data_IF_387692037675
#
_entry.id   IF_387692037675
#
_cell.length_a   1.000
_cell.length_b   1.000
_cell.length_c   1.000
_cell.angle_alpha   90.00
_cell.angle_beta   90.00
_cell.angle_gamma   90.00
#
_symmetry.space_group_name_H-M   'P 1'
#
loop_
_entity.id
_entity.type
_entity.pdbx_description
1 polymer ?
#
# COMPACT_ATOMS: atom_id res chain seq x y z
N UNK A 1 -14.36 -3.82 2.31
CA UNK A 1 -15.38 -2.70 1.41
C UNK A 1 -13.84 -1.99 1.15
N UNK A 2 -14.03 -0.87 -0.52
CA UNK A 2 -12.92 -0.44 -1.07
C UNK A 2 -12.96 0.58 -0.16
N UNK A 3 -11.45 0.73 -0.33
CA UNK A 3 -10.89 1.59 0.42
C UNK A 3 -11.24 3.17 -0.40
N UNK A 4 -11.22 4.37 0.06
CA UNK A 4 -11.69 5.73 -0.23
C UNK A 4 -10.46 6.15 -1.60
N UNK A 5 -8.89 5.63 -1.02
CA UNK A 5 -8.34 5.81 -2.42
C UNK A 5 -8.49 4.88 -3.66
N UNK A 6 -9.05 3.72 -3.35
CA UNK A 6 -9.34 3.10 -4.34
C UNK A 6 -11.13 3.66 -5.43
N UNK A 7 -11.75 3.94 -4.54
CA UNK A 7 -13.07 4.66 -5.39
C UNK A 7 -12.63 5.97 -6.00
N UNK A 8 -11.75 6.83 -5.43
CA UNK A 8 -11.22 8.00 -5.70
C UNK A 8 -10.96 7.51 -7.63
N UNK A 9 -9.58 6.69 -7.66
CA UNK A 9 -8.91 6.22 -8.54
C UNK A 9 -10.06 5.91 -9.77
N UNK A 10 -11.35 4.79 -9.10
CA UNK A 10 -12.57 4.22 -10.34
C UNK A 10 -13.03 5.53 -10.31
N UNK A 11 -13.04 6.74 -10.15
CA UNK A 11 -14.05 7.68 -10.31
C UNK A 11 -13.07 8.53 -11.36
N UNK A 12 -12.12 8.53 -10.73
CA UNK A 12 -10.99 9.59 -12.06
C UNK A 12 -10.64 8.99 -13.54
N UNK A 13 -10.29 7.12 -13.39
CA UNK A 13 -10.85 6.72 -14.04
C UNK A 13 -11.85 6.63 -15.58
N UNK A 14 -12.96 6.23 -14.91
CA UNK A 14 -14.23 6.39 -15.43
C UNK A 14 -14.35 8.17 -16.00
N UNK A 15 -14.44 8.66 -15.63
CA UNK A 15 -13.95 10.54 -16.47
C UNK A 15 -13.15 10.54 -17.29
N UNK A 16 -12.03 10.09 -17.14
CA UNK A 16 -10.66 10.05 -18.22
C UNK A 16 -11.25 8.86 -19.46
N UNK A 17 -11.78 7.80 -19.30
CA UNK A 17 -12.34 6.79 -20.29
C UNK A 17 -14.23 7.59 -20.66
N UNK A 18 -14.17 8.30 -19.99
CA UNK A 18 -15.87 8.92 -20.34
C UNK A 18 -16.90 8.02 -20.75
N UNK A 19 -16.84 7.23 -19.75
CA UNK A 19 -17.84 6.41 -19.41
C UNK A 19 -19.04 7.03 -18.70
N UNK A 20 -20.55 6.50 -19.30
CA UNK A 20 -21.17 7.14 -18.90
C UNK A 20 -22.25 6.28 -17.77
N UNK A 21 -23.19 7.08 -16.92
CA UNK A 21 -23.88 6.47 -15.61
C UNK A 21 -24.35 5.04 -15.73
N UNK A 22 -24.72 4.62 -17.03
CA UNK A 22 -25.50 3.29 -17.78
C UNK A 22 -24.16 2.35 -18.18
N UNK A 23 -23.66 2.36 -18.68
CA UNK A 23 -22.34 1.22 -18.71
C UNK A 23 -21.51 1.30 -17.52
N UNK A 24 -21.08 2.80 -16.64
CA UNK A 24 -20.67 2.29 -15.40
C UNK A 24 -20.95 1.23 -14.52
N UNK A 25 -22.56 1.73 -14.44
CA UNK A 25 -23.26 0.71 -13.65
C UNK A 25 -23.53 -0.89 -14.18
N UNK A 26 -23.35 -0.88 -15.52
CA UNK A 26 -23.57 -2.36 -16.02
C UNK A 26 -21.97 -2.74 -15.68
N UNK A 27 -21.05 -2.36 -15.56
CA UNK A 27 -20.00 -2.97 -15.83
C UNK A 27 -19.59 -2.91 -13.79
N UNK A 28 -20.23 -2.50 -12.76
CA UNK A 28 -20.10 -2.76 -11.66
C UNK A 28 -21.48 -3.71 -11.64
N UNK A 29 -22.14 -4.28 -11.99
CA UNK A 29 -22.94 -5.32 -11.97
C UNK A 29 -22.42 -6.51 -12.48
N UNK A 30 -21.55 -7.00 -13.31
CA UNK A 30 -20.82 -7.79 -13.33
C UNK A 30 -20.13 -8.07 -12.30
N UNK A 31 -19.78 -7.76 -10.70
CA UNK A 31 -19.46 -7.60 -9.54
C UNK A 31 -20.53 -8.09 -8.28
N UNK A 32 -21.95 -7.98 -8.97
CA UNK A 32 -22.87 -8.33 -8.50
C UNK A 32 -23.26 -7.10 -7.76
N UNK A 33 -22.99 -5.49 -7.71
CA UNK A 33 -22.80 -4.37 -7.43
C UNK A 33 -23.56 -3.12 -8.05
N UNK A 34 -24.05 -1.89 -7.09
CA UNK A 34 -24.80 -1.25 -8.14
C UNK A 34 -23.55 0.16 -7.70
N UNK A 35 -22.99 -0.09 -6.81
CA UNK A 35 -22.10 1.36 -6.30
C UNK A 35 -20.30 0.67 -6.08
N UNK A 36 -19.66 1.57 -6.64
CA UNK A 36 -18.06 1.38 -6.06
C UNK A 36 -17.67 1.17 -4.65
N UNK A 37 -18.76 1.75 -4.10
CA UNK A 37 -18.73 1.50 -2.64
C UNK A 37 -18.81 0.23 -1.57
N UNK A 38 -19.93 -0.59 -2.75
CA UNK A 38 -20.38 -1.91 -2.30
C UNK A 38 -18.87 -2.93 -2.69
N UNK A 39 -18.06 -2.76 -3.21
CA UNK A 39 -17.09 -3.31 -3.91
C UNK A 39 -16.29 -3.74 -2.74
N UNK A 40 -15.87 -4.87 -2.61
CA UNK A 40 -14.99 -5.67 -1.50
C UNK A 40 -13.09 -5.28 -1.90
N UNK A 41 -12.24 -5.35 -1.37
CA UNK A 41 -10.81 -4.57 -1.70
C UNK A 41 -10.46 -5.14 -2.99
N UNK A 42 -10.57 -6.40 -2.86
CA UNK A 42 -10.22 -7.51 -3.65
C UNK A 42 -11.24 -6.97 -5.39
N UNK A 43 -12.69 -6.87 -5.32
CA UNK A 43 -13.15 -6.95 -6.60
C UNK A 43 -12.62 -4.96 -6.92
N UNK A 44 -12.76 -3.96 -5.94
CA UNK A 44 -12.37 -2.80 -6.07
C UNK A 44 -10.99 -2.59 -7.36
N UNK A 45 -9.79 -3.88 -6.34
CA UNK A 45 -8.75 -3.76 -7.24
C UNK A 45 -8.50 -4.73 -8.91
N UNK A 46 -9.25 -5.40 -9.06
CA UNK A 46 -9.76 -6.20 -10.12
C UNK A 46 -10.25 -5.25 -10.70
N UNK A 47 -11.37 -4.41 -10.74
CA UNK A 47 -11.83 -3.60 -11.71
C UNK A 47 -10.99 -2.23 -11.85
N UNK A 48 -9.84 -1.89 -10.66
CA UNK A 48 -9.45 -0.51 -11.58
C UNK A 48 -8.56 -1.05 -12.47
N UNK A 49 -7.92 -2.63 -12.34
CA UNK A 49 -7.13 -3.31 -13.34
C UNK A 49 -7.46 -2.96 -14.59
N UNK A 50 -8.81 -3.27 -15.24
CA UNK A 50 -9.93 -3.09 -15.96
C UNK A 50 -10.00 -2.26 -16.41
N UNK A 51 -10.26 -0.79 -15.57
CA UNK A 51 -10.21 0.31 -16.04
C UNK A 51 -8.96 1.21 -16.28
N UNK A 52 -8.31 0.84 -15.59
CA UNK A 52 -6.55 0.93 -16.27
C UNK A 52 -6.15 0.62 -17.45
N UNK A 53 -6.54 -0.98 -17.58
CA UNK A 53 -6.19 -1.07 -19.48
C UNK A 53 -6.72 -0.71 -20.33
N UNK A 54 -8.48 -0.30 -20.36
CA UNK A 54 -9.02 0.12 -20.91
C UNK A 54 -8.89 1.87 -21.39
N UNK A 55 -7.83 2.27 -20.57
CA UNK A 55 -7.16 3.63 -19.91
C UNK A 55 -5.86 3.47 -21.19
N UNK A 56 -5.50 2.88 -20.74
CA UNK A 56 -3.82 2.57 -21.43
C UNK A 56 -4.26 1.99 -22.86
N UNK A 57 -4.63 0.95 -23.27
CA UNK A 57 -5.64 0.93 -24.72
C UNK A 57 -5.51 2.04 -25.52
N UNK A 58 -6.33 3.25 -24.84
CA UNK A 58 -6.94 4.46 -25.31
C UNK A 58 -5.51 5.21 -25.36
N UNK A 59 -4.44 5.00 -24.76
CA UNK A 59 -3.16 6.04 -24.45
C UNK A 59 -3.44 7.02 -23.92
N UNK A 60 -4.78 6.99 -22.31
CA UNK A 60 -4.95 7.73 -21.91
C UNK A 60 -4.61 8.16 -20.57
N UNK A 61 -4.27 7.06 -20.35
CA UNK A 61 -3.71 6.47 -18.82
C UNK A 61 -1.93 5.57 -19.32
N UNK A 62 -1.22 6.09 -18.01
CA UNK A 62 0.21 5.47 -17.80
C UNK A 62 0.05 4.55 -16.52
N UNK A 63 0.18 3.17 -16.44
CA UNK A 63 -0.11 2.51 -15.61
C UNK A 63 1.40 3.04 -14.67
N UNK A 64 1.48 3.16 -13.97
CA UNK A 64 2.50 3.66 -12.68
C UNK A 64 2.92 2.51 -12.26
N UNK A 65 4.23 1.81 -12.94
CA UNK A 65 4.64 0.58 -12.40
C UNK A 65 5.11 0.92 -10.69
N UNK A 66 4.87 -0.56 -10.21
CA UNK A 66 5.16 -0.72 -8.48
C UNK A 66 6.96 0.01 -8.66
N UNK A 67 7.00 0.41 -7.44
CA UNK A 67 8.56 0.89 -6.99
C UNK A 67 9.28 -0.50 -6.69
N UNK A 68 10.28 -0.32 -7.56
CA UNK A 68 11.23 -1.62 -7.89
C UNK A 68 10.58 -2.63 -8.80
N UNK A 69 9.67 -2.64 -9.42
CA UNK A 69 9.11 -3.59 -10.17
C UNK A 69 10.61 -3.95 -11.23
N UNK A 70 11.37 -2.53 -11.74
CA UNK A 70 12.47 -3.07 -12.66
C UNK A 70 13.59 -3.61 -11.83
N UNK A 71 13.38 -3.95 -10.50
CA UNK A 71 15.26 -4.08 -10.00
C UNK A 71 15.06 -5.83 -10.08
N UNK A 72 15.76 -5.89 -11.08
CA UNK A 72 16.42 -7.34 -11.63
C UNK A 72 17.44 -7.70 -10.69
N UNK A 73 17.22 -8.86 -9.08
CA UNK A 73 18.05 -9.11 -8.05
C UNK A 73 18.31 -10.61 -7.67
N UNK A 74 19.50 -10.70 -7.33
CA UNK A 74 19.84 -11.99 -7.14
C UNK A 74 18.98 -13.01 -6.34
N UNK A 75 18.83 -14.28 -6.24
CA UNK A 75 17.74 -15.02 -5.79
C UNK A 75 18.14 -15.19 -3.96
N UNK A 76 19.01 -14.85 -3.94
CA UNK A 76 18.80 -14.70 -2.16
C UNK A 76 18.70 -13.20 -1.83
N UNK A 77 18.81 -12.13 -2.76
CA UNK A 77 18.43 -10.41 -2.39
C UNK A 77 16.62 -10.68 -2.26
N UNK A 78 16.33 -9.82 -1.33
CA UNK A 78 15.20 -9.22 -0.60
C UNK A 78 14.55 -9.23 -2.37
N UNK A 79 13.26 -9.47 -2.00
CA UNK A 79 12.41 -9.23 -3.30
C UNK A 79 11.56 -8.15 -3.25
N UNK A 80 11.59 -7.39 -4.47
CA UNK A 80 10.79 -6.17 -5.03
C UNK A 80 9.62 -5.72 -3.72
N UNK A 81 8.75 -6.84 -3.75
CA UNK A 81 7.75 -7.09 -2.45
C UNK A 81 7.93 -6.88 -1.12
N UNK A 82 8.88 -7.61 -0.85
CA UNK A 82 9.23 -7.03 0.41
C UNK A 82 10.18 -5.89 0.73
N UNK A 83 10.92 -5.10 -0.22
CA UNK A 83 11.33 -4.12 -0.24
C UNK A 83 10.45 -3.04 0.08
N UNK A 84 9.17 -3.01 -0.62
CA UNK A 84 8.01 -2.41 -0.65
C UNK A 84 6.99 -2.42 0.20
N UNK A 85 7.10 -3.49 1.44
CA UNK A 85 6.37 -4.13 2.53
C UNK A 85 7.53 -3.24 4.00
N UNK A 86 8.50 -3.49 3.59
CA UNK A 86 9.25 -3.09 4.76
C UNK A 86 9.03 -0.86 4.79
N UNK A 87 9.19 -0.58 3.41
CA UNK A 87 9.38 1.36 3.65
C UNK A 87 7.51 1.14 3.85
N UNK A 88 6.38 0.89 3.57
CA UNK A 88 4.77 1.13 3.22
C UNK A 88 4.89 0.74 5.15
N UNK A 89 5.37 -0.28 5.83
CA UNK A 89 4.66 -0.12 7.36
C UNK A 89 6.09 0.55 7.99
N UNK A 90 7.41 0.75 7.48
CA UNK A 90 7.73 1.67 8.50
C UNK A 90 7.39 3.16 8.47
N UNK A 91 6.49 3.32 7.31
CA UNK A 91 5.80 5.04 7.19
C UNK A 91 5.11 5.01 8.39
N UNK A 92 4.46 4.11 8.27
CA UNK A 92 3.15 3.81 9.58
C UNK A 92 3.57 3.76 10.52
N UNK A 93 5.03 3.62 11.15
CA UNK A 93 5.19 3.89 12.93
C UNK A 93 6.53 4.72 12.68
N UNK A 94 6.32 5.77 11.71
CA UNK A 94 7.53 7.06 11.48
C UNK A 94 6.80 8.07 12.24
N UNK A 95 8.09 8.75 13.03
CA UNK A 95 7.00 9.78 13.12
C UNK A 95 6.61 11.16 13.02
N UNK A 96 7.28 11.01 11.63
CA UNK A 96 7.02 11.97 10.25
C UNK A 96 6.88 11.36 9.39
N UNK A 97 5.53 11.46 8.40
CA UNK A 97 5.52 10.76 7.31
C UNK A 97 5.95 12.19 5.96
N UNK A 98 7.04 11.91 6.52
CA UNK A 98 8.10 12.60 4.59
C UNK A 98 8.69 11.75 4.64
N UNK A 99 9.56 11.85 3.42
CA UNK A 99 10.29 10.87 2.25
C UNK A 99 11.47 10.83 2.37
N UNK A 100 11.86 11.75 2.82
CA UNK A 100 13.53 12.28 3.23
C UNK A 100 13.90 11.54 5.02
N UNK A 101 12.93 12.32 5.90
CA UNK A 101 12.81 11.26 7.28
C UNK A 101 12.47 9.82 6.99
N UNK A 102 11.73 9.80 6.67
CA UNK A 102 10.95 7.81 6.81
C UNK A 102 12.53 7.49 6.49
N UNK A 103 12.65 7.41 4.42
CA UNK A 103 14.41 6.90 4.40
C UNK A 103 15.79 6.86 5.65
N UNK A 104 15.48 8.28 5.98
CA UNK A 104 16.77 8.24 6.76
C UNK A 104 16.52 7.88 8.27
N UNK A 105 15.36 7.75 8.74
CA UNK A 105 14.87 7.10 10.09
C UNK A 105 14.86 5.45 9.69
N UNK A 106 14.57 4.98 8.45
CA UNK A 106 15.02 3.35 8.20
C UNK A 106 16.40 2.96 8.11
N UNK A 107 17.30 4.34 7.49
CA UNK A 107 18.64 3.72 7.49
C UNK A 107 19.04 2.96 8.59
N UNK A 108 18.87 4.09 9.67
CA UNK A 108 19.48 4.64 11.11
C UNK A 108 19.13 3.17 11.55
N UNK A 109 17.40 2.73 11.31
CA UNK A 109 17.23 1.68 11.78
C UNK A 109 17.91 0.23 11.38
N UNK A 110 17.94 0.04 10.56
CA UNK A 110 18.43 -0.96 9.51
C UNK A 110 20.11 -1.19 10.30
N UNK A 111 20.57 -0.01 10.30
CA UNK A 111 22.08 -0.20 10.84
C UNK A 111 22.52 -0.34 11.77
N UNK A 112 21.54 0.05 13.06
CA UNK A 112 21.06 0.20 14.54
C UNK A 112 21.60 -1.73 14.28
N UNK A 113 20.29 -2.14 14.26
CA UNK A 113 19.33 -3.57 14.62
C UNK A 113 20.01 -4.86 13.81
N UNK A 114 20.20 -4.27 12.62
CA UNK A 114 20.13 -5.38 11.41
C UNK A 114 22.00 -5.64 11.11
N UNK A 115 22.53 -4.54 11.03
CA UNK A 115 23.94 -4.16 10.68
C UNK A 115 24.16 -3.70 9.07
N UNK A 116 22.92 -2.89 8.88
CA UNK A 116 22.30 -3.18 6.96
C UNK A 116 22.40 -1.67 6.75
N UNK A 117 23.47 -1.06 6.16
CA UNK A 117 23.29 0.12 5.88
C UNK A 117 21.83 0.95 5.28
N UNK A 118 21.55 0.10 4.49
CA UNK A 118 20.52 0.45 3.26
C UNK A 118 19.53 -0.80 2.97
N UNK A 119 18.57 -0.60 2.68
CA UNK A 119 17.39 -1.62 2.42
C UNK A 119 17.65 -2.37 1.50
N UNK A 120 18.69 -1.62 -0.05
CA UNK A 120 18.93 -2.28 -1.03
C UNK A 120 19.87 -3.71 -0.25
N UNK A 121 20.67 -3.62 0.32
CA UNK A 121 21.40 -4.80 0.81
C UNK A 121 20.54 -5.52 1.44
N UNK A 122 19.35 -6.07 1.69
CA UNK A 122 18.56 -6.63 2.38
C UNK A 122 18.79 -8.07 1.83
N UNK A 123 18.89 -9.27 2.32
CA UNK A 123 18.76 -10.95 1.45
C UNK A 123 17.07 -10.76 1.79
N UNK A 124 16.44 -12.37 1.38
CA UNK A 124 15.61 -12.20 1.82
C UNK A 124 15.11 -12.73 3.35
N UNK A 125 15.93 -13.18 3.42
CA UNK A 125 15.83 -13.84 4.91
C UNK A 125 16.29 -12.88 6.01
N UNK A 126 17.20 -11.44 5.88
CA UNK A 126 17.21 -10.67 6.84
C UNK A 126 16.02 -9.34 6.50
N UNK A 127 15.69 -9.68 5.69
CA UNK A 127 14.42 -8.81 4.95
C UNK A 127 12.73 -9.38 5.87
N UNK A 128 12.54 -10.58 5.89
CA UNK A 128 11.64 -11.10 6.37
C UNK A 128 11.96 -10.95 8.17
N UNK A 129 13.30 -10.93 8.63
CA UNK A 129 13.10 -10.51 9.85
C UNK A 129 13.30 -9.24 10.39
N UNK A 130 13.47 -7.95 9.52
CA UNK A 130 12.90 -6.84 9.26
C UNK A 130 11.24 -6.39 9.71
N UNK A 131 10.91 -6.67 8.91
CA UNK A 131 9.52 -6.74 8.83
C UNK A 131 8.64 -7.76 9.74
N UNK A 132 9.16 -8.68 10.53
CA UNK A 132 8.67 -8.66 11.57
C UNK A 132 8.96 -8.27 13.49
N UNK A 133 10.22 -7.36 13.11
CA UNK A 133 10.71 -6.76 13.76
C UNK A 133 9.39 -5.29 13.75
N UNK A 134 9.19 -4.88 12.37
CA UNK A 134 8.82 -3.57 12.80
C UNK A 134 6.79 -3.94 12.62
N UNK A 135 6.00 -4.86 12.65
CA UNK A 135 5.03 -5.54 12.83
C UNK A 135 5.17 -5.53 14.63
N UNK A 136 6.21 -5.95 14.94
CA UNK A 136 6.41 -6.26 16.53
C UNK A 136 5.90 -4.64 17.14
N UNK A 137 6.63 -4.24 16.55
CA UNK A 137 6.65 -2.25 16.82
C UNK A 137 5.75 -1.92 16.76
N UNK A 138 4.55 -1.93 15.59
CA UNK A 138 3.46 -1.65 15.57
C UNK A 138 2.69 -2.08 16.60
N UNK A 139 2.56 -3.15 16.94
CA UNK A 139 1.95 -3.88 17.72
C UNK A 139 1.92 -3.11 19.34
N UNK A 140 3.25 -2.92 19.34
CA UNK A 140 3.37 -2.47 20.89
C UNK A 140 2.91 -0.50 21.08
N UNK A 141 3.24 -0.05 19.44
CA UNK A 141 2.58 0.93 19.62
C UNK A 141 1.34 1.16 19.94
N UNK A 142 0.27 0.18 19.27
CA UNK A 142 -0.75 0.14 19.39
C UNK A 142 -1.90 0.13 20.60
N UNK A 143 -0.67 -0.91 21.38
CA UNK A 143 -0.96 -1.41 23.33
C UNK A 143 -0.77 -0.19 23.60
N UNK A 144 0.17 0.80 23.84
CA UNK A 144 0.41 1.95 24.81
C UNK A 144 -0.53 2.70 24.12
N UNK A 145 -1.32 2.88 22.88
CA UNK A 145 -1.86 4.16 22.79
C UNK A 145 -3.49 3.78 23.24
N UNK A 146 -3.54 2.36 23.29
CA UNK A 146 -5.34 1.36 24.00
C UNK A 146 -4.34 1.99 25.54
N UNK A 147 -3.70 1.90 26.06
CA UNK A 147 -3.22 2.02 27.65
C UNK A 147 -3.82 3.29 28.15
N UNK A 148 -3.02 4.24 27.42
CA UNK A 148 -3.56 5.93 27.31
C UNK A 148 -4.82 6.42 27.59
N UNK A 149 -5.86 5.67 27.22
CA UNK A 149 -6.99 6.48 26.92
C UNK A 149 -7.72 6.61 28.62
N UNK A 150 -8.14 7.52 28.88
CA UNK A 150 -9.23 7.77 30.53
C UNK A 150 -9.87 7.01 30.42
N UNK A 151 -10.17 6.47 31.27
CA UNK A 151 -11.40 5.58 31.63
C UNK A 151 -12.54 6.95 31.73
N UNK A 152 -13.88 6.51 31.04
CA UNK A 152 -14.29 7.61 31.07
C UNK A 152 -14.98 7.95 32.47
N UNK A 153 -15.26 8.83 32.83
CA UNK A 153 -15.79 8.99 34.50
C UNK A 153 -17.06 8.40 34.60
N UNK A 154 -17.30 7.58 35.74
CA UNK A 154 -18.84 7.43 35.43
C UNK A 154 -19.71 8.34 36.35
N UNK A 155 -20.53 8.41 35.58
CA UNK A 155 -21.14 9.54 36.36
C UNK A 155 -22.53 8.72 36.82
#
# INVERSE_FOLDING_TARGET
MATISQIRKIHTLKNILAIDDDLYIEMLMSFGVRSSKELTYTEAAIFLEILEDKAEERNLWKKQAKKYSNLNRAGKMATQSQLRMIEGLWREICYYDTDTFARKSLRKFLKSKFKVDDIMFLTKTKASKVIQAILGMKKNLAKIASEQVPKPARR
#
